data_IF_509748406975
#
_entry.id   IF_509748406975
#
_cell.length_a   1.000
_cell.length_b   1.000
_cell.length_c   1.000
_cell.angle_alpha   90.00
_cell.angle_beta   90.00
_cell.angle_gamma   90.00
#
_symmetry.space_group_name_H-M   'P 1'
#
loop_
_entity.id
_entity.type
_entity.pdbx_description
1 polymer ?
#
# COMPACT_ATOMS: atom_id res chain seq x y z
N UNK A 1 6.79 15.96 17.07
CA UNK A 1 8.43 15.30 16.56
C UNK A 1 9.24 16.02 17.70
N UNK A 2 9.30 14.91 18.78
CA UNK A 2 10.17 15.26 20.28
C UNK A 2 11.78 15.24 19.82
N UNK A 3 12.71 15.83 20.11
CA UNK A 3 13.85 16.31 19.67
C UNK A 3 14.53 16.51 21.00
N UNK A 4 14.65 14.98 21.75
CA UNK A 4 15.23 14.99 23.02
C UNK A 4 16.50 13.74 22.75
N UNK A 5 17.63 14.24 23.13
CA UNK A 5 19.10 13.01 23.02
C UNK A 5 19.15 13.15 24.48
N UNK A 6 18.46 11.81 25.25
CA UNK A 6 18.85 11.57 26.48
C UNK A 6 20.06 10.73 26.18
N UNK A 7 21.35 11.32 26.54
CA UNK A 7 22.50 10.49 26.88
C UNK A 7 23.33 11.33 27.76
N UNK A 8 23.73 10.78 29.11
CA UNK A 8 24.35 11.34 30.16
C UNK A 8 25.65 12.02 29.92
N UNK A 9 26.11 12.18 28.65
CA UNK A 9 27.42 12.51 27.67
C UNK A 9 27.06 13.64 26.92
N UNK A 10 26.40 13.83 26.37
CA UNK A 10 26.04 15.00 25.42
C UNK A 10 24.85 15.66 25.65
N UNK A 11 24.56 16.74 26.57
CA UNK A 11 23.96 18.03 26.35
C UNK A 11 24.16 18.72 25.30
N UNK A 12 23.07 18.57 24.62
CA UNK A 12 23.15 19.74 23.17
C UNK A 12 22.07 19.93 22.63
N UNK A 13 21.34 20.64 21.44
CA UNK A 13 19.99 20.78 20.78
C UNK A 13 20.65 19.24 19.82
N UNK A 14 19.68 18.67 19.44
CA UNK A 14 19.48 17.79 18.50
C UNK A 14 19.34 18.89 16.79
N UNK A 15 20.20 19.33 16.24
CA UNK A 15 19.91 20.15 15.06
C UNK A 15 19.79 19.76 13.79
N UNK A 16 18.40 19.46 13.24
CA UNK A 16 18.15 19.21 11.55
C UNK A 16 18.17 19.90 10.55
N UNK A 17 19.47 20.13 9.66
CA UNK A 17 19.29 21.56 8.75
C UNK A 17 18.55 21.20 7.12
N UNK A 18 17.83 21.68 6.53
CA UNK A 18 17.20 21.79 5.40
C UNK A 18 17.70 22.64 4.25
N UNK A 19 18.02 22.00 3.42
CA UNK A 19 18.90 22.63 2.41
C UNK A 19 17.76 22.89 0.71
N UNK A 20 17.27 24.14 0.54
CA UNK A 20 17.25 24.59 -0.92
C UNK A 20 17.65 25.13 -1.67
N UNK A 21 17.17 24.48 -3.27
CA UNK A 21 17.74 25.29 -4.20
C UNK A 21 17.33 26.53 -4.35
N UNK A 22 18.11 27.42 -4.26
CA UNK A 22 17.86 29.12 -4.29
C UNK A 22 17.65 29.59 -4.81
N UNK A 23 16.60 28.93 -6.32
CA UNK A 23 15.88 29.59 -7.02
C UNK A 23 14.96 29.41 -7.31
N UNK A 24 14.27 27.72 -7.33
CA UNK A 24 13.78 26.76 -7.37
C UNK A 24 12.44 26.58 -6.31
N UNK A 25 13.56 26.78 -4.57
CA UNK A 25 12.81 26.71 -4.06
C UNK A 25 12.71 24.80 -3.66
N UNK A 26 13.56 24.28 -4.27
CA UNK A 26 13.21 22.49 -4.15
C UNK A 26 14.09 21.90 -3.00
N UNK A 27 14.06 21.05 -2.01
CA UNK A 27 14.78 20.26 -0.97
C UNK A 27 16.05 19.26 -1.96
N UNK A 28 17.27 20.18 -1.92
CA UNK A 28 18.20 19.75 -2.17
C UNK A 28 18.55 18.58 -1.41
N UNK A 29 18.94 19.22 0.20
CA UNK A 29 19.48 17.71 0.87
C UNK A 29 18.69 17.94 2.17
N UNK A 30 18.53 17.19 3.38
CA UNK A 30 18.29 17.03 4.49
C UNK A 30 19.38 16.30 5.49
N UNK A 31 20.06 17.07 6.58
CA UNK A 31 20.99 16.56 7.21
C UNK A 31 20.53 16.48 8.44
N UNK A 32 20.84 15.45 9.35
CA UNK A 32 20.25 15.27 10.90
C UNK A 32 22.03 15.87 11.67
N UNK A 33 21.43 15.58 12.78
CA UNK A 33 22.54 16.18 13.60
C UNK A 33 23.97 15.12 13.77
N UNK A 34 23.70 14.44 13.25
CA UNK A 34 25.09 13.22 13.21
C UNK A 34 25.98 13.45 12.19
N UNK A 35 25.23 14.28 10.99
CA UNK A 35 25.89 14.24 9.50
C UNK A 35 25.57 13.54 8.86
N UNK A 36 24.35 12.87 9.16
CA UNK A 36 23.57 11.42 7.93
C UNK A 36 22.68 13.08 6.98
N UNK A 37 22.16 12.10 6.19
CA UNK A 37 20.71 12.90 5.76
C UNK A 37 20.42 12.04 4.14
N UNK A 38 19.62 13.06 3.85
CA UNK A 38 19.15 12.67 2.34
C UNK A 38 19.50 13.85 1.42
N UNK A 39 20.13 13.15 0.46
CA UNK A 39 19.69 14.50 -1.12
C UNK A 39 18.81 14.03 -2.61
N UNK A 40 18.55 15.50 -2.92
CA UNK A 40 17.70 15.19 -3.73
C UNK A 40 18.26 15.69 -4.93
N UNK A 41 17.94 15.42 -6.25
CA UNK A 41 18.23 15.94 -7.62
C UNK A 41 16.84 16.11 -8.23
N UNK A 42 17.04 16.87 -9.24
CA UNK A 42 15.55 17.17 -10.13
C UNK A 42 15.65 17.40 -11.66
N UNK A 43 14.82 17.21 -12.09
CA UNK A 43 14.89 17.24 -13.30
C UNK A 43 14.63 18.78 -13.76
N UNK A 44 14.76 19.31 -15.07
CA UNK A 44 14.58 20.33 -15.53
C UNK A 44 13.12 21.40 -15.29
N UNK A 45 12.40 20.39 -15.35
CA UNK A 45 10.74 19.88 -15.58
C UNK A 45 10.88 20.45 -13.70
N UNK A 46 11.27 19.78 -12.89
CA UNK A 46 10.89 20.20 -11.14
C UNK A 46 10.47 18.48 -10.48
N UNK A 47 10.90 17.66 -11.79
CA UNK A 47 10.75 16.74 -10.88
C UNK A 47 11.27 15.57 -10.12
N UNK A 48 11.23 15.10 -9.40
CA UNK A 48 11.97 14.40 -8.71
C UNK A 48 13.27 13.11 -9.68
N UNK A 49 15.01 13.02 -9.93
CA UNK A 49 15.23 12.40 -10.74
C UNK A 49 15.61 11.37 -9.58
N UNK A 50 16.61 11.97 -8.75
CA UNK A 50 17.41 10.64 -8.05
C UNK A 50 17.12 11.39 -6.40
N UNK A 51 17.19 9.99 -5.44
CA UNK A 51 17.40 10.29 -3.80
C UNK A 51 18.60 9.49 -3.04
N UNK A 52 19.01 10.39 -2.95
CA UNK A 52 20.44 9.61 -1.87
C UNK A 52 19.94 9.58 -0.36
N UNK A 53 19.50 8.23 -0.26
CA UNK A 53 19.31 7.88 1.12
C UNK A 53 20.54 8.36 2.25
N UNK A 54 20.30 8.28 3.96
CA UNK A 54 21.08 8.36 4.60
C UNK A 54 22.12 6.66 4.50
N UNK A 55 21.50 5.78 4.09
CA UNK A 55 22.45 5.00 4.10
C UNK A 55 23.25 4.63 2.78
N UNK A 56 23.54 5.65 2.08
CA UNK A 56 24.22 5.48 0.57
C UNK A 56 23.58 4.88 -0.56
N UNK A 57 22.60 4.65 -0.41
CA UNK A 57 21.64 4.19 -1.55
C UNK A 57 21.00 4.93 -1.95
N UNK A 58 21.19 5.22 -3.56
CA UNK A 58 20.42 6.45 -3.99
C UNK A 58 19.07 5.46 -5.31
N UNK A 59 18.02 5.94 -5.23
CA UNK A 59 16.60 5.56 -5.66
C UNK A 59 17.33 6.72 -7.31
N UNK A 60 16.49 5.98 -8.65
CA UNK A 60 17.02 6.95 -9.47
C UNK A 60 15.40 6.43 -10.16
N UNK A 61 14.41 7.91 -10.41
CA UNK A 61 13.10 7.65 -10.32
C UNK A 61 13.26 7.88 -12.08
N UNK A 62 12.80 7.02 -12.62
CA UNK A 62 11.98 6.88 -14.27
C UNK A 62 10.82 7.31 -14.20
N UNK A 63 10.45 8.34 -15.32
CA UNK A 63 9.40 8.84 -15.63
C UNK A 63 9.09 8.95 -17.28
N UNK A 64 7.62 8.50 -17.73
CA UNK A 64 6.86 8.68 -18.93
C UNK A 64 7.41 9.95 -19.23
N UNK A 65 6.74 10.74 -20.78
CA UNK A 65 6.67 12.24 -21.12
C UNK A 65 5.38 12.83 -20.26
N UNK A 66 4.08 12.14 -20.02
CA UNK A 66 3.52 12.90 -19.06
C UNK A 66 4.16 13.08 -17.92
N UNK A 67 5.36 12.23 -17.35
CA UNK A 67 5.53 12.75 -16.08
C UNK A 67 5.45 11.82 -15.09
N UNK A 68 4.68 10.76 -15.27
CA UNK A 68 4.55 9.58 -14.20
C UNK A 68 5.72 8.69 -14.29
N UNK A 69 5.95 8.23 -12.73
CA UNK A 69 7.14 7.57 -12.47
C UNK A 69 6.36 5.83 -12.70
N UNK A 70 7.64 5.57 -13.87
CA UNK A 70 6.99 4.08 -14.63
C UNK A 70 8.70 3.18 -14.18
N UNK A 71 8.95 3.83 -13.34
CA UNK A 71 10.34 2.92 -12.56
C UNK A 71 11.13 3.58 -11.55
N UNK A 72 11.68 2.78 -10.84
CA UNK A 72 12.64 2.93 -9.84
C UNK A 72 13.57 1.99 -9.85
N UNK A 73 15.47 2.31 -9.57
CA UNK A 73 16.03 1.67 -9.64
C UNK A 73 17.19 2.13 -8.27
N UNK A 74 17.71 0.99 -7.70
CA UNK A 74 18.60 1.29 -6.90
C UNK A 74 20.20 1.37 -6.75
N UNK A 75 20.62 2.11 -6.55
CA UNK A 75 22.17 1.80 -6.57
C UNK A 75 22.74 0.79 -5.65
N UNK A 76 22.77 -0.06 -6.22
CA UNK A 76 23.72 -1.46 -5.40
C UNK A 76 22.84 -2.58 -6.14
N UNK A 77 22.96 -3.69 -5.53
CA UNK A 77 22.35 -5.05 -5.69
C UNK A 77 21.38 -5.63 -5.15
N UNK A 78 21.33 -4.94 -4.12
CA UNK A 78 20.65 -5.71 -2.90
C UNK A 78 19.20 -5.28 -2.61
N UNK A 79 18.49 -4.63 -3.49
CA UNK A 79 17.38 -3.92 -3.51
C UNK A 79 16.84 -4.02 -5.29
N UNK A 80 15.77 -4.98 -5.55
CA UNK A 80 15.42 -4.66 -6.66
C UNK A 80 14.66 -3.86 -7.21
N UNK A 81 14.92 -3.87 -8.88
CA UNK A 81 14.18 -2.45 -9.63
C UNK A 81 12.71 -2.57 -9.26
N UNK A 82 11.82 -1.82 -9.25
CA UNK A 82 10.29 -1.55 -9.96
C UNK A 82 10.36 -0.98 -11.11
N UNK A 83 9.23 -1.62 -11.79
CA UNK A 83 9.08 -1.10 -13.26
C UNK A 83 7.36 -1.07 -13.00
N UNK A 84 6.95 -0.15 -13.68
CA UNK A 84 5.33 0.36 -13.61
C UNK A 84 4.83 0.63 -15.76
N UNK A 85 4.12 -0.46 -15.56
CA UNK A 85 3.09 0.05 -17.27
C UNK A 85 2.05 0.65 -16.46
N UNK A 86 1.67 1.47 -17.24
CA UNK A 86 0.42 2.48 -17.07
C UNK A 86 -0.69 2.21 -18.30
N UNK A 87 -2.24 2.69 -17.79
CA UNK A 87 -2.78 2.71 -18.54
C UNK A 87 -3.16 4.67 -18.84
N UNK A 88 -4.19 5.29 -19.80
CA UNK A 88 -3.86 6.53 -19.96
C UNK A 88 -4.56 7.07 -19.38
N UNK A 89 -5.24 6.98 -17.86
CA UNK A 89 -4.97 7.69 -17.28
C UNK A 89 -4.21 7.83 -15.78
N UNK A 90 -3.10 7.08 -16.07
CA UNK A 90 -2.02 6.70 -15.26
C UNK A 90 -2.10 6.07 -13.94
N UNK A 91 -2.97 5.32 -14.16
CA UNK A 91 -3.09 4.27 -13.27
C UNK A 91 -2.09 2.45 -13.49
N UNK A 92 -1.81 1.74 -12.39
CA UNK A 92 -0.54 1.23 -12.73
C UNK A 92 -1.91 0.01 -13.21
N UNK A 93 -1.44 -0.52 -14.50
CA UNK A 93 -1.96 -1.75 -15.14
C UNK A 93 -0.97 -3.65 -14.65
N UNK A 94 0.29 -2.89 -14.76
CA UNK A 94 1.48 -3.92 -14.07
C UNK A 94 2.83 -3.32 -13.63
N UNK A 95 2.78 -4.24 -12.10
CA UNK A 95 4.19 -3.86 -11.52
C UNK A 95 5.03 -5.15 -11.17
N UNK A 96 6.12 -5.30 -11.96
CA UNK A 96 7.16 -5.65 -11.30
C UNK A 96 8.02 -5.64 -10.17
N UNK A 97 8.72 -5.87 -9.43
CA UNK A 97 9.51 -5.73 -8.72
C UNK A 97 10.18 -7.53 -8.04
N UNK A 98 11.02 -7.09 -6.77
CA UNK A 98 11.48 -8.44 -6.32
C UNK A 98 10.79 -9.38 -5.74
N UNK A 99 9.65 -9.42 -5.92
CA UNK A 99 8.51 -10.54 -5.64
C UNK A 99 7.55 -11.04 -6.84
N UNK A 100 8.13 -10.48 -7.90
CA UNK A 100 7.40 -11.22 -9.34
C UNK A 100 6.77 -10.00 -10.23
N UNK A 101 5.91 -10.01 -10.92
CA UNK A 101 5.30 -9.21 -11.81
C UNK A 101 3.88 -9.97 -11.84
N UNK A 102 2.97 -8.77 -10.80
CA UNK A 102 1.46 -8.59 -10.91
C UNK A 102 0.57 -7.71 -12.01
N UNK A 103 -0.48 -7.81 -12.45
CA UNK A 103 -1.31 -7.09 -13.63
C UNK A 103 -2.37 -6.95 -12.31
N UNK A 104 -3.01 -5.53 -12.84
CA UNK A 104 -4.02 -4.88 -12.01
C UNK A 104 -5.31 -4.78 -13.20
N UNK A 105 -6.45 -4.92 -13.03
CA UNK A 105 -7.40 -4.59 -13.66
C UNK A 105 -8.66 -3.39 -13.20
N UNK A 106 -8.77 -2.81 -13.67
CA UNK A 106 -9.69 -1.55 -13.00
C UNK A 106 -10.95 -1.34 -13.73
N UNK A 107 -12.29 -1.25 -12.82
CA UNK A 107 -13.57 -0.22 -13.54
C UNK A 107 -12.95 0.47 -14.34
N UNK A 108 -14.32 1.17 -15.16
CA UNK A 108 -14.34 2.35 -15.46
C UNK A 108 -14.54 3.61 -14.54
N UNK A 109 -14.83 3.73 -13.47
CA UNK A 109 -14.95 4.33 -11.90
C UNK A 109 -13.58 4.32 -11.70
N UNK A 110 -12.24 3.45 -11.71
CA UNK A 110 -11.26 3.50 -10.88
C UNK A 110 -10.92 2.13 -10.09
N UNK A 111 -12.61 1.75 -9.95
CA UNK A 111 -12.09 0.45 -8.81
C UNK A 111 -10.92 -0.78 -8.85
N UNK A 112 -10.02 -1.39 -7.78
CA UNK A 112 -9.64 -2.28 -8.62
C UNK A 112 -10.69 -3.65 -8.74
N UNK A 113 -10.79 -4.17 -9.80
CA UNK A 113 -11.22 -5.40 -10.17
C UNK A 113 -10.73 -7.18 -9.91
N UNK A 114 -9.47 -6.51 -10.18
CA UNK A 114 -8.22 -7.70 -10.08
C UNK A 114 -6.77 -7.63 -10.14
N UNK A 115 -6.47 -8.58 -9.27
CA UNK A 115 -4.59 -8.75 -9.47
C UNK A 115 -4.39 -10.11 -9.56
N UNK A 116 -3.84 -10.48 -10.91
CA UNK A 116 -3.15 -11.48 -11.03
C UNK A 116 -1.38 -11.43 -10.87
N UNK A 117 -1.01 -12.64 -10.52
CA UNK A 117 0.40 -12.79 -10.06
C UNK A 117 1.00 -13.31 -11.18
N UNK A 118 1.28 -12.69 -12.26
CA UNK A 118 2.53 -13.88 -13.39
C UNK A 118 3.59 -14.20 -13.42
N UNK A 119 4.33 -13.73 -12.01
CA UNK A 119 5.34 -14.41 -11.70
C UNK A 119 6.13 -13.96 -10.13
N UNK A 120 7.11 -14.97 -9.55
CA UNK A 120 7.51 -14.94 -8.68
C UNK A 120 6.39 -15.60 -7.39
N UNK A 121 6.93 -15.18 -6.67
CA UNK A 121 6.41 -16.26 -4.83
C UNK A 121 5.12 -16.52 -5.30
N UNK A 122 3.91 -15.65 -5.74
CA UNK A 122 2.80 -15.44 -5.96
C UNK A 122 2.24 -16.28 -7.06
N UNK A 123 3.14 -16.65 -8.13
CA UNK A 123 2.60 -16.97 -8.95
C UNK A 123 1.14 -18.07 -9.38
N UNK A 124 0.39 -17.77 -9.94
CA UNK A 124 -0.60 -18.61 -9.91
C UNK A 124 -2.08 -18.25 -9.05
N UNK A 125 -1.44 -17.56 -7.73
CA UNK A 125 -3.00 -16.67 -7.12
C UNK A 125 -3.28 -15.63 -7.77
N UNK A 126 -4.50 -15.26 -8.24
CA UNK A 126 -5.31 -14.29 -8.54
C UNK A 126 -6.23 -13.97 -7.28
N UNK A 127 -6.25 -12.47 -7.46
CA UNK A 127 -7.23 -11.90 -6.78
C UNK A 127 -8.53 -11.06 -7.68
N UNK A 128 -9.57 -11.56 -6.86
CA UNK A 128 -10.99 -10.95 -7.50
C UNK A 128 -11.77 -9.96 -6.40
N UNK A 129 -12.43 -9.12 -6.67
CA UNK A 129 -12.53 -8.30 -6.26
C UNK A 129 -14.28 -7.93 -6.82
N UNK A 130 -15.05 -7.12 -6.09
CA UNK A 130 -16.88 -7.43 -6.21
C UNK A 130 -16.83 -5.83 -5.27
N UNK A 131 -17.69 -4.85 -6.16
CA UNK A 131 -18.23 -3.83 -5.39
C UNK A 131 -20.11 -3.54 -5.73
N UNK A 132 -20.62 -3.08 -5.05
CA UNK A 132 -21.85 -2.17 -4.97
C UNK A 132 -21.73 -1.12 -6.14
N UNK A 133 -23.25 -0.57 -6.11
CA UNK A 133 -23.37 0.31 -6.61
C UNK A 133 -22.93 1.67 -6.06
N UNK A 134 -22.92 1.49 -5.31
CA UNK A 134 -21.80 2.95 -4.21
C UNK A 134 -20.93 2.85 -4.30
N UNK A 135 -20.04 1.62 -4.67
CA UNK A 135 -19.02 1.67 -4.69
C UNK A 135 -17.89 1.22 -3.29
N UNK A 136 -18.91 0.41 -2.76
CA UNK A 136 -18.63 -0.54 -1.74
C UNK A 136 -18.63 -2.17 -1.86
N UNK A 137 -17.03 -2.10 -1.45
CA UNK A 137 -16.80 -4.23 -1.92
C UNK A 137 -17.45 -4.85 -1.09
N UNK A 138 -17.83 -5.59 -1.73
CA UNK A 138 -19.05 -6.81 -1.58
C UNK A 138 -17.92 -8.09 -1.61
N UNK A 139 -17.21 -8.06 -2.01
CA UNK A 139 -16.38 -9.34 -2.04
C UNK A 139 -14.61 -9.06 -2.39
N UNK A 140 -14.14 -10.21 -2.01
CA UNK A 140 -12.33 -10.30 -1.78
C UNK A 140 -12.30 -11.91 -2.30
N UNK A 141 -11.95 -12.20 -3.33
CA UNK A 141 -11.42 -13.99 -3.48
C UNK A 141 -10.29 -13.54 -3.96
N UNK A 142 -9.50 -14.90 -3.91
CA UNK A 142 -8.11 -15.52 -3.75
C UNK A 142 -8.44 -17.36 -4.85
N UNK A 143 -8.34 -16.60 -6.32
CA UNK A 143 -8.37 -18.27 -6.64
C UNK A 143 -6.17 -18.71 -7.04
N UNK A 144 -6.77 -19.81 -6.88
CA UNK A 144 -5.04 -20.60 -6.97
C UNK A 144 -5.16 -21.26 -8.45
N UNK A 145 -4.34 -21.04 -9.57
CA UNK A 145 -4.69 -21.47 -11.14
C UNK A 145 -6.29 -21.36 -11.36
N UNK A 146 -6.82 -20.40 -11.15
CA UNK A 146 -8.20 -19.69 -11.38
C UNK A 146 -8.71 -20.89 -10.98
N UNK A 147 -8.68 -21.53 -9.92
CA UNK A 147 -9.94 -22.02 -8.82
C UNK A 147 -10.02 -20.91 -7.49
N UNK A 148 -11.16 -20.94 -7.50
CA UNK A 148 -11.55 -21.06 -6.09
C UNK A 148 -10.83 -20.77 -4.94
N UNK A 149 -10.09 -20.94 -4.13
CA UNK A 149 -9.72 -21.16 -2.95
C UNK A 149 -9.96 -20.47 -1.44
N UNK A 150 -10.23 -19.41 -1.64
CA UNK A 150 -10.62 -18.36 -0.42
C UNK A 150 -11.28 -17.09 -0.97
N UNK A 151 -12.52 -16.75 -0.30
CA UNK A 151 -13.02 -16.05 -0.03
C UNK A 151 -14.01 -15.04 1.07
N UNK A 152 -14.44 -13.86 0.72
CA UNK A 152 -15.11 -12.73 2.01
C UNK A 152 -15.75 -11.87 1.31
N UNK A 153 -17.10 -12.22 1.45
CA UNK A 153 -18.10 -11.30 1.43
C UNK A 153 -18.46 -10.39 2.32
N UNK A 154 -19.03 -9.13 1.91
CA UNK A 154 -18.94 -8.44 2.89
C UNK A 154 -20.74 -7.60 2.96
N UNK A 155 -21.34 -7.30 3.79
CA UNK A 155 -23.04 -6.66 3.15
C UNK A 155 -22.95 -5.88 4.07
N UNK A 156 -23.44 -4.80 4.06
CA UNK A 156 -23.88 -3.58 4.00
C UNK A 156 -25.23 -2.80 4.03
N UNK A 157 -25.73 -2.09 5.08
CA UNK A 157 -27.42 -1.90 5.50
C UNK A 157 -27.28 -0.42 4.47
N UNK A 158 -28.35 0.49 4.99
CA UNK A 158 -28.52 1.78 3.52
C UNK A 158 -28.04 2.84 4.24
N UNK A 159 -27.29 2.32 5.50
CA UNK A 159 -26.82 3.67 5.93
C UNK A 159 -25.16 3.78 5.73
N UNK A 160 -24.79 1.99 5.14
CA UNK A 160 -23.69 2.15 4.63
C UNK A 160 -22.43 1.57 5.98
N UNK A 161 -23.30 0.92 6.65
CA UNK A 161 -22.64 0.09 7.81
C UNK A 161 -22.47 -1.13 7.74
N UNK A 162 -21.11 -1.75 7.87
CA UNK A 162 -20.91 -3.17 7.39
C UNK A 162 -21.51 -4.02 8.72
N UNK A 163 -22.59 -5.02 8.48
CA UNK A 163 -23.81 -5.83 8.74
C UNK A 163 -23.21 -7.46 9.25
N UNK A 164 -22.16 -7.36 7.91
CA UNK A 164 -22.04 -9.22 8.02
C UNK A 164 -20.43 -9.40 7.27
N UNK A 165 -20.39 -9.94 7.78
CA UNK A 165 -18.82 -10.71 7.23
C UNK A 165 -18.81 -12.40 7.09
N UNK A 166 -18.27 -12.83 5.85
CA UNK A 166 -18.76 -14.24 6.26
C UNK A 166 -17.41 -14.61 4.55
N UNK A 167 -16.70 -16.03 5.27
CA UNK A 167 -16.03 -16.95 4.09
C UNK A 167 -16.32 -18.01 3.33
N UNK A 168 -17.74 -17.81 3.40
CA UNK A 168 -18.59 -18.81 2.76
C UNK A 168 -19.15 -20.15 3.93
N UNK A 169 -17.98 -20.65 4.85
CA UNK A 169 -17.95 -21.27 5.70
C UNK A 169 -18.62 -20.88 7.05
N UNK A 170 -18.10 -19.64 7.30
CA UNK A 170 -18.31 -18.94 8.33
C UNK A 170 -18.88 -17.80 8.34
N UNK A 171 -19.56 -17.29 9.45
CA UNK A 171 -20.08 -15.50 9.02
C UNK A 171 -20.16 -15.10 10.53
N UNK A 172 -19.67 -13.81 10.28
CA UNK A 172 -20.16 -12.91 11.76
C UNK A 172 -20.60 -11.54 10.83
N UNK A 173 -22.23 -11.28 12.36
CA UNK A 173 -22.17 -10.45 12.08
C UNK A 173 -22.21 -9.28 13.17
N UNK A 174 -21.99 -8.30 12.34
CA UNK A 174 -21.80 -6.74 13.14
C UNK A 174 -23.18 -5.61 13.78
N UNK A 175 -23.25 -5.96 14.66
CA UNK A 175 -23.74 -5.37 15.41
C UNK A 175 -22.92 -4.36 16.00
N UNK A 176 -23.74 -2.67 15.74
CA UNK A 176 -22.79 -1.25 16.42
C UNK A 176 -23.53 -0.72 17.01
N UNK A 177 -22.97 -2.29 18.54
CA UNK A 177 -23.61 -1.36 19.90
C UNK A 177 -22.74 -0.47 20.49
N UNK A 178 -22.94 1.15 20.44
CA UNK A 178 -22.15 2.21 20.91
C UNK A 178 -20.93 1.92 21.93
N UNK A 179 -19.43 2.24 21.48
CA UNK A 179 -18.65 2.06 22.17
C UNK A 179 -18.10 0.93 23.62
N UNK A 180 -18.55 0.04 23.15
CA UNK A 180 -17.96 -1.00 24.04
C UNK A 180 -17.93 -2.36 24.02
N UNK A 181 -18.02 -3.17 22.81
CA UNK A 181 -17.80 -4.67 22.54
C UNK A 181 -18.22 -4.69 20.73
N UNK A 182 -17.04 -5.47 19.79
CA UNK A 182 -17.13 -6.52 18.93
C UNK A 182 -17.49 -7.46 19.35
N UNK A 183 -18.59 -8.32 19.01
CA UNK A 183 -19.36 -9.73 19.25
C UNK A 183 -18.64 -10.24 18.00
N UNK A 184 -17.42 -10.77 17.77
CA UNK A 184 -17.64 -12.37 17.06
C UNK A 184 -18.64 -13.41 17.55
N UNK A 185 -19.82 -13.81 16.52
CA UNK A 185 -20.05 -15.04 16.50
C UNK A 185 -19.44 -15.90 15.98
N UNK A 186 -18.39 -16.77 16.56
CA UNK A 186 -17.73 -18.19 15.89
C UNK A 186 -17.93 -19.21 16.06
N UNK A 187 -18.37 -19.97 15.12
CA UNK A 187 -18.46 -21.26 14.60
C UNK A 187 -20.05 -21.54 14.65
N UNK A 188 -20.79 -21.63 13.76
CA UNK A 188 -22.51 -22.12 13.69
C UNK A 188 -21.55 -23.36 12.31
N UNK A 189 -21.13 -24.35 13.14
CA UNK A 189 -21.66 -25.72 12.11
C UNK A 189 -23.57 -26.20 12.48
N UNK A 190 -23.79 -26.66 11.79
CA UNK A 190 -25.18 -26.29 11.33
C UNK A 190 -25.81 -26.80 12.60
N UNK A 191 -26.66 -25.46 13.10
CA UNK A 191 -27.32 -26.11 14.76
C UNK A 191 -26.86 -26.11 16.24
N UNK A 192 -25.45 -24.81 16.22
CA UNK A 192 -24.73 -24.59 17.60
C UNK A 192 -24.85 -23.26 17.96
N UNK A 193 -25.43 -22.15 18.48
CA UNK A 193 -24.93 -21.05 18.83
C UNK A 193 -24.33 -20.94 20.02
N UNK A 194 -23.88 -20.49 20.53
CA UNK A 194 -23.25 -20.28 21.49
C UNK A 194 -22.54 -18.48 21.77
N UNK A 195 -23.06 -17.82 22.64
CA UNK A 195 -22.62 -16.75 23.10
C UNK A 195 -21.31 -16.27 24.27
N UNK A 196 -20.06 -15.61 23.69
CA UNK A 196 -19.59 -15.73 24.98
C UNK A 196 -19.74 -13.90 25.06
N UNK A 197 -20.00 -13.80 26.39
CA UNK A 197 -19.92 -12.17 27.21
C UNK A 197 -18.33 -12.59 27.52
N UNK A 198 -17.95 -11.45 27.55
CA UNK A 198 -16.81 -10.61 27.77
C UNK A 198 -17.14 -10.55 29.43
#
# INVERSE_FOLDING_TARGET
MTTWKSFPAQTGAATTTWNYDATRGFLVSKVHDDGKGTTNTYTPTGRLRTRTWARGITTTYETNAAGDVIGLTYSGNATSNVVYTLDRMGRRISITDGTGTRNLTYSDGGLLLGETNASGTLVGLDLSYAYDHLDRRTNVSILTNSVLSLQHAYFFDSASRLTNVSDASYSATVEERGLSSTTFKDLAAPGGTVTRKR
#
